data_IF_642139129247
#
_entry.id   IF_642139129247
#
_cell.length_a   1.000
_cell.length_b   1.000
_cell.length_c   1.000
_cell.angle_alpha   90.00
_cell.angle_beta   90.00
_cell.angle_gamma   90.00
#
_symmetry.space_group_name_H-M   'P 1'
#
loop_
_entity.id
_entity.type
_entity.pdbx_description
1 polymer ?
#
# COMPACT_ATOMS: atom_id res chain seq x y z
N UNK A 1 11.65 13.84 12.56
CA UNK A 1 13.14 13.26 12.34
C UNK A 1 13.59 11.64 12.12
N UNK A 2 13.23 10.75 13.49
CA UNK A 2 13.59 9.75 13.98
C UNK A 2 12.86 9.02 12.57
N UNK A 3 11.46 8.86 12.34
CA UNK A 3 10.79 8.30 11.25
C UNK A 3 11.45 8.12 9.97
N UNK A 4 11.82 9.09 9.22
CA UNK A 4 12.78 9.08 8.18
C UNK A 4 13.89 8.49 8.24
N UNK A 5 14.49 8.49 8.78
CA UNK A 5 15.71 7.40 9.21
C UNK A 5 15.43 6.27 9.05
N UNK A 6 14.46 5.85 9.88
CA UNK A 6 14.01 4.56 9.97
C UNK A 6 14.01 3.87 8.80
N UNK A 7 13.14 4.59 7.78
CA UNK A 7 12.68 4.12 6.80
C UNK A 7 13.34 4.13 5.60
N UNK A 8 14.42 5.33 6.28
CA UNK A 8 15.93 5.13 4.66
C UNK A 8 16.41 3.84 5.03
N UNK A 9 16.59 3.37 6.59
CA UNK A 9 17.63 2.17 6.76
C UNK A 9 16.78 1.09 6.59
N UNK A 10 15.48 1.13 6.50
CA UNK A 10 14.59 0.38 6.01
C UNK A 10 14.32 -0.06 4.41
N UNK A 11 14.82 0.79 3.45
CA UNK A 11 14.78 1.03 2.40
C UNK A 11 15.62 0.64 1.58
N UNK A 12 16.98 0.65 2.13
CA UNK A 12 18.52 0.00 1.86
C UNK A 12 18.37 -1.26 2.16
N UNK A 13 17.73 -1.85 3.05
CA UNK A 13 17.96 -3.25 3.61
C UNK A 13 17.19 -3.96 2.64
N UNK A 14 16.00 -3.70 2.19
CA UNK A 14 14.96 -3.92 1.08
C UNK A 14 15.48 -3.91 -0.23
N UNK A 15 16.13 -2.73 -0.92
CA UNK A 15 17.12 -2.85 -2.09
C UNK A 15 18.66 -3.63 -1.71
N UNK A 16 18.78 -3.94 -0.54
CA UNK A 16 20.01 -4.96 -0.91
C UNK A 16 19.45 -6.27 -0.85
N UNK A 17 18.53 -6.99 -0.47
CA UNK A 17 17.95 -8.09 -0.10
C UNK A 17 18.07 -8.45 1.02
N UNK A 18 18.51 -7.60 1.99
CA UNK A 18 18.40 -8.24 3.57
C UNK A 18 17.22 -8.42 4.46
N UNK A 19 16.36 -7.87 3.64
CA UNK A 19 14.98 -7.97 4.53
C UNK A 19 14.11 -8.65 3.60
N UNK A 20 12.86 -8.80 3.82
CA UNK A 20 11.63 -9.33 3.17
C UNK A 20 10.55 -9.18 3.87
N UNK A 21 10.92 -7.99 5.39
CA UNK A 21 9.95 -7.49 6.17
C UNK A 21 8.82 -5.95 5.51
N UNK A 22 7.90 -6.47 5.16
CA UNK A 22 7.25 -5.60 5.27
C UNK A 22 6.95 -4.29 6.62
N UNK A 23 6.26 -3.43 6.12
CA UNK A 23 6.23 -1.82 7.60
C UNK A 23 4.61 -1.87 7.54
N UNK A 24 4.41 -1.42 8.64
CA UNK A 24 3.07 -1.00 9.19
C UNK A 24 2.80 0.38 9.41
N UNK A 25 2.58 1.34 8.65
CA UNK A 25 2.71 3.11 9.00
C UNK A 25 1.47 3.66 9.58
N UNK A 26 1.54 3.63 11.05
CA UNK A 26 0.23 3.97 11.48
C UNK A 26 0.00 5.44 12.07
N UNK A 27 -1.02 6.22 12.16
CA UNK A 27 -0.70 7.33 13.29
C UNK A 27 -1.94 8.67 12.75
N UNK A 28 -2.07 9.74 12.99
CA UNK A 28 -3.51 10.05 13.06
C UNK A 28 -3.32 10.69 11.23
N UNK A 29 -4.78 11.29 10.93
CA UNK A 29 -4.83 11.80 9.84
C UNK A 29 -3.59 13.11 9.55
N UNK A 30 -3.08 13.46 8.14
CA UNK A 30 -2.48 14.68 7.84
C UNK A 30 -1.34 14.21 8.36
N UNK A 31 -0.68 13.31 8.92
CA UNK A 31 0.33 13.49 9.74
C UNK A 31 1.63 12.83 8.68
N UNK A 32 1.35 12.68 6.97
CA UNK A 32 2.34 12.20 6.15
C UNK A 32 2.39 10.75 5.70
N UNK A 33 1.52 9.68 6.30
CA UNK A 33 1.73 7.81 6.08
C UNK A 33 1.81 7.65 4.61
N UNK A 34 0.73 8.29 4.51
CA UNK A 34 0.71 8.18 2.38
C UNK A 34 1.94 8.61 1.86
N UNK A 35 2.31 9.71 2.03
CA UNK A 35 3.84 10.73 1.40
C UNK A 35 5.17 9.54 1.63
N UNK A 36 4.99 9.18 2.77
CA UNK A 36 5.82 8.01 3.16
C UNK A 36 6.03 7.06 2.42
N UNK A 37 4.98 6.50 2.81
CA UNK A 37 4.85 5.23 1.38
C UNK A 37 5.09 5.33 0.20
N UNK A 38 4.83 6.65 -0.24
CA UNK A 38 4.97 7.24 -1.98
C UNK A 38 6.59 7.23 -1.88
N UNK A 39 7.43 8.08 -0.77
CA UNK A 39 9.17 8.19 -0.68
C UNK A 39 9.25 6.32 -0.88
N UNK A 40 8.84 6.03 0.03
CA UNK A 40 9.44 4.03 0.39
C UNK A 40 9.51 3.68 -1.35
N UNK A 41 8.27 3.63 -2.37
CA UNK A 41 7.86 3.55 -3.25
C UNK A 41 8.84 3.77 -4.57
N UNK A 42 8.80 4.68 -4.47
CA UNK A 42 9.60 6.06 -5.36
C UNK A 42 11.10 5.29 -5.11
N UNK A 43 11.89 5.11 -4.19
CA UNK A 43 12.90 4.83 -3.95
C UNK A 43 13.25 3.23 -4.41
N UNK A 44 12.28 2.19 -3.98
CA UNK A 44 12.09 0.86 -4.88
C UNK A 44 11.91 0.95 -6.23
N UNK A 45 11.30 1.91 -6.85
CA UNK A 45 11.18 2.04 -8.41
C UNK A 45 12.69 2.67 -8.94
N UNK A 46 13.33 3.67 -8.50
CA UNK A 46 14.51 4.00 -8.88
C UNK A 46 15.71 3.01 -8.87
N UNK A 47 15.97 2.26 -8.06
CA UNK A 47 16.46 1.02 -8.08
C UNK A 47 16.01 -0.55 -8.66
N UNK A 48 14.97 -0.33 -9.93
CA UNK A 48 14.64 -1.05 -11.03
C UNK A 48 13.80 -2.21 -10.45
N UNK A 49 13.34 -1.91 -9.18
CA UNK A 49 12.11 -3.39 -8.66
C UNK A 49 10.46 -2.72 -9.07
N UNK A 50 10.05 -3.50 -9.33
CA UNK A 50 9.00 -3.54 -9.23
C UNK A 50 7.81 -3.43 -8.14
N UNK A 51 6.37 -2.06 -7.93
CA UNK A 51 5.86 -1.83 -7.32
C UNK A 51 4.38 -1.44 -7.21
N UNK A 52 3.76 -1.81 -6.86
CA UNK A 52 2.22 -2.00 -7.15
C UNK A 52 1.85 -1.04 -6.04
N UNK A 53 0.98 0.45 -6.22
CA UNK A 53 0.23 1.25 -4.98
C UNK A 53 -1.02 1.75 -5.13
N UNK A 54 -1.48 1.20 -4.25
CA UNK A 54 -3.41 2.13 -4.29
C UNK A 54 -3.89 1.58 -3.16
N UNK A 55 -4.35 2.38 -2.82
CA UNK A 55 -6.12 1.86 -1.60
C UNK A 55 -6.70 0.25 -2.16
N UNK A 56 -6.81 0.03 -1.18
CA UNK A 56 -7.64 -1.10 -1.19
C UNK A 56 -8.58 -1.82 -2.43
N UNK A 57 -9.58 -0.60 -2.10
CA UNK A 57 -10.68 0.25 -3.30
C UNK A 57 -10.21 0.23 -4.72
N UNK A 58 -9.15 0.77 -4.87
CA UNK A 58 -8.30 0.75 -6.24
C UNK A 58 -7.90 -0.31 -6.41
N UNK A 59 -7.25 -1.11 -5.76
CA UNK A 59 -6.86 -2.71 -6.24
C UNK A 59 -8.10 -3.50 -6.74
N UNK A 60 -8.98 -3.37 -5.55
CA UNK A 60 -10.27 -4.31 -5.94
C UNK A 60 -11.02 -3.37 -7.37
N UNK A 61 -11.17 -2.93 -7.41
CA UNK A 61 -11.78 -2.15 -8.82
C UNK A 61 -11.21 -2.39 -10.19
N UNK A 62 -9.34 -2.16 -9.70
CA UNK A 62 -8.81 -2.77 -11.06
C UNK A 62 -9.20 -4.36 -11.26
N UNK A 63 -9.36 -5.69 -10.00
CA UNK A 63 -10.12 -6.53 -10.62
C UNK A 63 -11.45 -6.84 -11.30
N UNK A 64 -12.39 -5.61 -10.56
CA UNK A 64 -13.70 -5.79 -10.99
C UNK A 64 -13.51 -5.34 -12.36
N UNK A 65 -13.15 -4.48 -12.76
CA UNK A 65 -12.84 -3.95 -14.75
C UNK A 65 -12.72 -5.00 -15.26
N UNK A 66 -11.91 -5.74 -15.23
CA UNK A 66 -11.24 -6.55 -15.72
C UNK A 66 -12.10 -8.13 -16.28
N UNK A 67 -13.53 -8.24 -15.42
CA UNK A 67 -14.74 -9.31 -15.80
C UNK A 67 -15.08 -8.81 -16.89
N UNK A 68 -15.32 -7.41 -17.80
CA UNK A 68 -15.86 -6.95 -18.48
C UNK A 68 -14.72 -7.58 -19.97
N UNK A 69 -13.48 -7.46 -19.92
CA UNK A 69 -12.68 -8.24 -20.71
C UNK A 69 -12.50 -9.54 -20.47
N UNK A 70 -13.39 -10.44 -21.11
CA UNK A 70 -12.78 -12.22 -21.46
C UNK A 70 -11.48 -12.60 -21.34
N UNK A 71 -10.71 -11.98 -21.35
CA UNK A 71 -9.36 -12.37 -21.56
C UNK A 71 -8.62 -12.06 -20.36
N UNK A 72 -8.87 -11.61 -19.12
CA UNK A 72 -8.35 -11.56 -17.68
C UNK A 72 -9.01 -11.98 -16.48
N UNK A 73 -8.24 -12.59 -15.46
CA UNK A 73 -9.32 -13.77 -14.51
C UNK A 73 -8.52 -12.88 -13.06
N UNK A 74 -9.67 -12.91 -12.08
CA UNK A 74 -8.99 -12.70 -10.81
C UNK A 74 -7.90 -13.38 -10.31
N UNK A 75 -7.60 -14.28 -11.04
CA UNK A 75 -6.35 -15.51 -10.11
C UNK A 75 -4.88 -14.84 -11.11
N UNK A 76 -5.19 -14.13 -11.89
CA UNK A 76 -4.33 -13.27 -12.88
C UNK A 76 -3.62 -11.64 -12.08
N UNK A 77 -5.14 -11.07 -11.86
CA UNK A 77 -4.75 -9.61 -10.86
C UNK A 77 -4.03 -10.73 -9.57
N UNK A 78 -4.32 -11.47 -8.99
CA UNK A 78 -4.12 -11.92 -7.85
C UNK A 78 -2.00 -12.57 -7.68
N UNK A 79 -2.54 -13.26 -9.07
CA UNK A 79 -0.80 -13.43 -9.18
C UNK A 79 -0.15 -11.85 -9.57
N UNK A 80 -0.74 -11.28 -9.99
CA UNK A 80 0.08 -9.73 -10.35
C UNK A 80 0.38 -9.14 -8.61
N UNK A 81 -0.42 -9.11 -7.78
CA UNK A 81 -0.31 -8.74 -6.59
C UNK A 81 0.67 -9.12 -5.92
N UNK A 82 0.85 -10.49 -6.16
CA UNK A 82 1.58 -11.44 -5.65
C UNK A 82 3.02 -11.67 -6.27
N UNK A 83 3.31 -11.12 -7.56
CA UNK A 83 4.65 -10.72 -8.24
C UNK A 83 5.23 -9.92 -7.99
N UNK A 84 4.82 -8.86 -7.63
CA UNK A 84 5.82 -7.76 -7.68
C UNK A 84 6.79 -7.66 -6.51
N UNK A 85 7.75 -6.71 -7.08
CA UNK A 85 8.47 -6.71 -5.47
C UNK A 85 8.30 -6.11 -4.09
N UNK A 86 7.26 -4.96 -4.64
CA UNK A 86 6.40 -4.48 -3.47
C UNK A 86 5.35 -4.14 -3.48
N UNK A 87 4.19 -4.00 -2.43
CA UNK A 87 2.72 -4.00 -2.69
C UNK A 87 2.69 -3.04 -1.54
N UNK A 88 1.73 -2.41 -1.94
CA UNK A 88 1.68 -0.84 -1.45
C UNK A 88 -0.07 -0.68 -1.10
N UNK A 89 -0.67 -1.17 0.20
CA UNK A 89 -1.98 -0.40 0.80
C UNK A 89 -1.96 0.65 1.25
N UNK A 90 -2.76 1.54 1.07
CA UNK A 90 -2.76 2.47 1.57
C UNK A 90 -3.67 3.10 1.96
N UNK A 91 -4.32 3.44 3.23
CA UNK A 91 -5.29 3.75 4.23
C UNK A 91 -6.30 2.71 4.08
N UNK A 92 -5.41 1.69 4.35
CA UNK A 92 -6.51 0.49 5.11
C UNK A 92 -7.48 0.39 6.08
N UNK A 93 -9.05 0.19 5.89
CA UNK A 93 -9.48 0.37 7.21
C UNK A 93 -11.00 1.62 6.81
N UNK A 94 -9.97 2.24 5.57
CA UNK A 94 -11.21 3.17 5.28
C UNK A 94 -12.90 2.53 4.24
N UNK A 95 -12.42 1.05 4.02
CA UNK A 95 -12.89 0.89 2.57
C UNK A 95 -14.84 0.46 3.82
N UNK A 96 -15.70 0.11 3.19
CA UNK A 96 -16.47 -0.70 3.79
C UNK A 96 -16.46 -2.52 3.42
N UNK A 97 -16.32 -2.83 4.76
CA UNK A 97 -15.94 -4.44 4.86
C UNK A 97 -17.01 -5.48 3.54
N UNK A 98 -16.64 -5.98 3.10
CA UNK A 98 -17.81 -7.01 2.45
C UNK A 98 -17.24 -8.36 2.72
N UNK A 99 -17.72 -9.61 2.51
CA UNK A 99 -17.29 -10.32 2.33
C UNK A 99 -16.44 -11.01 1.18
N UNK A 100 -16.54 -10.51 0.38
CA UNK A 100 -15.28 -10.50 -0.83
C UNK A 100 -14.63 -10.00 -0.79
N UNK A 101 -14.39 -8.10 0.05
CA UNK A 101 -13.25 -7.72 0.25
C UNK A 101 -12.42 -8.46 0.87
N UNK A 102 -13.17 -9.12 2.26
CA UNK A 102 -12.64 -9.60 2.82
C UNK A 102 -11.41 -10.98 2.39
N UNK A 103 -12.47 -12.10 1.57
CA UNK A 103 -11.75 -13.18 1.08
C UNK A 103 -10.17 -12.26 0.21
N UNK A 104 -10.73 -11.27 -0.76
CA UNK A 104 -9.37 -10.86 -1.72
C UNK A 104 -8.32 -10.29 -0.81
N UNK A 105 -8.86 -9.71 0.27
CA UNK A 105 -7.46 -9.24 1.42
C UNK A 105 -6.85 -10.11 1.53
N UNK A 106 -7.92 -10.72 2.40
CA UNK A 106 -7.02 -12.43 3.13
C UNK A 106 -5.96 -12.73 1.96
N UNK A 107 -6.52 -13.46 0.29
CA UNK A 107 -5.99 -13.80 -0.50
C UNK A 107 -4.60 -13.41 -0.77
N UNK A 108 -4.24 -11.85 -1.14
CA UNK A 108 -3.46 -10.90 -1.28
C UNK A 108 -2.31 -11.07 0.10
N UNK A 109 -2.99 -10.85 1.16
CA UNK A 109 -2.01 -10.92 2.36
C UNK A 109 -1.74 -12.23 2.17
N UNK A 110 -2.45 -13.29 2.03
CA UNK A 110 -1.70 -14.76 2.48
C UNK A 110 -0.77 -15.43 1.53
N UNK A 111 -0.63 -14.81 0.13
CA UNK A 111 0.06 -15.33 -0.86
C UNK A 111 1.61 -14.26 -1.09
N UNK A 112 1.40 -13.35 -0.51
CA UNK A 112 2.83 -12.57 0.16
C UNK A 112 3.07 -12.90 0.95
N UNK A 113 2.28 -13.33 2.56
CA UNK A 113 2.93 -13.85 3.24
C UNK A 113 3.64 -15.36 3.03
N UNK A 114 3.27 -15.79 2.52
CA UNK A 114 3.76 -17.82 2.31
C UNK A 114 5.09 -16.90 0.99
N UNK A 115 5.22 -16.13 0.41
CA UNK A 115 6.26 -16.07 -0.63
C UNK A 115 7.35 -14.65 -0.03
N UNK A 116 7.06 -14.69 1.18
CA UNK A 116 7.89 -13.88 2.04
C UNK A 116 7.93 -12.20 1.15
N UNK A 117 7.07 -11.94 0.51
CA UNK A 117 7.55 -10.76 -0.30
C UNK A 117 6.84 -9.27 1.08
N UNK A 118 7.37 -8.32 0.65
CA UNK A 118 7.52 -7.19 1.23
C UNK A 118 5.87 -6.48 1.01
N UNK A 119 5.34 -6.15 1.74
CA UNK A 119 4.12 -5.11 1.99
C UNK A 119 4.07 -4.22 2.57
N UNK A 120 3.84 -2.96 1.95
CA UNK A 120 3.78 -1.41 3.00
C UNK A 120 2.24 -1.18 3.37
N UNK A 121 2.13 -1.44 4.44
CA UNK A 121 0.67 -0.80 4.80
C UNK A 121 0.40 0.83 5.98
N UNK A 122 -0.48 0.99 4.95
CA UNK A 122 -0.94 2.77 5.97
C UNK A 122 -2.35 2.50 6.56
N UNK A 123 -2.14 2.99 7.53
CA UNK A 123 -3.49 3.31 8.27
C UNK A 123 -3.46 4.19 9.27
N UNK A 124 -4.83 4.86 9.76
CA UNK A 124 -5.21 5.63 10.69
C UNK A 124 -5.68 4.89 12.14
N UNK A 125 -5.70 3.71 11.78
CA UNK A 125 -6.02 2.44 13.00
C UNK A 125 -5.08 1.87 13.40
N UNK A 126 -4.79 1.61 15.19
CA UNK A 126 -4.39 0.68 15.82
C UNK A 126 -4.99 -0.65 15.17
N UNK A 127 -4.18 -1.79 16.30
CA UNK A 127 -4.66 -2.76 15.34
C UNK A 127 -6.18 -3.37 16.10
N UNK A 128 -6.92 -3.08 17.22
CA UNK A 128 -8.28 -3.20 17.67
C UNK A 128 -9.16 -2.64 17.01
N UNK A 129 -8.77 -1.91 16.61
CA UNK A 129 -9.32 -0.51 15.51
C UNK A 129 -9.43 -1.12 13.95
N UNK A 130 -8.44 -1.71 13.95
CA UNK A 130 -8.59 -2.03 12.33
C UNK A 130 -9.50 -3.61 12.64
N UNK A 131 -9.33 -4.11 13.43
CA UNK A 131 -10.09 -5.31 13.91
C UNK A 131 -11.18 -4.93 13.50
N UNK A 132 -11.94 -4.07 14.05
CA UNK A 132 -13.50 -4.06 14.05
C UNK A 132 -13.80 -3.40 13.26
N UNK A 133 -13.32 -2.30 12.25
CA UNK A 133 -13.41 -1.76 10.94
C UNK A 133 -13.59 -2.49 10.23
N UNK A 134 -12.94 -3.97 10.10
CA UNK A 134 -13.22 -4.82 9.17
C UNK A 134 -13.57 -5.81 9.16
N UNK A 135 -14.14 -6.22 10.63
CA UNK A 135 -15.19 -6.46 10.99
C UNK A 135 -16.52 -6.97 10.40
N UNK A 136 -17.21 -7.89 10.31
CA UNK A 136 -18.73 -8.00 9.65
C UNK A 136 -19.33 -9.07 10.46
N UNK A 137 -20.12 -8.78 11.24
CA UNK A 137 -21.74 -9.03 11.47
C UNK A 137 -20.87 -10.18 12.83
N UNK A 138 -19.67 -9.11 13.67
CA UNK A 138 -18.74 -9.72 14.44
C UNK A 138 -18.26 -11.06 14.69
N UNK A 139 -18.04 -11.52 13.29
CA UNK A 139 -17.38 -12.63 12.93
C UNK A 139 -15.92 -11.90 12.77
N UNK A 140 -15.13 -12.67 13.29
CA UNK A 140 -13.70 -11.46 13.43
C UNK A 140 -12.43 -12.72 12.45
N UNK A 141 -12.89 -14.07 12.38
CA UNK A 141 -12.02 -15.27 11.98
C UNK A 141 -10.95 -14.90 10.48
N UNK A 142 -11.97 -14.68 9.58
CA UNK A 142 -10.42 -13.87 8.33
C UNK A 142 -10.17 -12.65 9.04
N UNK A 143 -10.70 -12.11 9.98
CA UNK A 143 -10.12 -10.90 9.94
C UNK A 143 -8.62 -10.90 10.74
N UNK A 144 -9.03 -11.17 11.61
CA UNK A 144 -7.98 -12.35 12.93
C UNK A 144 -6.66 -13.00 11.79
N UNK A 145 -6.74 -13.93 11.55
CA UNK A 145 -6.04 -14.86 9.73
C UNK A 145 -5.17 -13.20 8.97
N UNK A 146 -5.93 -12.28 8.89
CA UNK A 146 -5.17 -11.01 8.08
C UNK A 146 -4.22 -10.37 8.72
N UNK A 147 -4.71 -9.92 10.14
CA UNK A 147 -3.80 -8.82 11.28
C UNK A 147 -3.12 -9.77 11.25
N UNK A 148 -3.20 -11.10 11.59
CA UNK A 148 -2.37 -11.59 12.49
C UNK A 148 -1.01 -11.79 11.41
N UNK A 149 -1.43 -12.15 10.11
CA UNK A 149 -0.03 -11.91 9.14
C UNK A 149 0.87 -10.82 9.05
N UNK A 150 0.17 -9.54 8.88
CA UNK A 150 0.18 -8.36 8.79
C UNK A 150 1.49 -7.95 9.75
N UNK A 151 1.45 -8.21 11.26
CA UNK A 151 1.64 -8.03 12.29
C UNK A 151 2.81 -8.80 12.18
N UNK A 152 2.93 -10.21 11.79
CA UNK A 152 4.21 -10.87 11.60
C UNK A 152 4.95 -10.77 10.72
N UNK A 153 4.75 -10.17 9.37
CA UNK A 153 5.22 -10.15 8.23
C UNK A 153 5.86 -8.40 8.37
N UNK A 154 5.30 -7.59 9.19
CA UNK A 154 5.49 -6.18 9.01
C UNK A 154 6.34 -5.61 10.30
N UNK A 155 7.33 -4.81 10.10
CA UNK A 155 7.41 -3.58 11.17
C UNK A 155 7.13 -2.74 11.40
N UNK A 156 6.42 -2.50 12.41
CA UNK A 156 5.19 -0.95 12.85
C UNK A 156 6.52 0.53 13.26
N UNK A 157 5.45 1.31 12.32
CA UNK A 157 5.96 2.77 12.36
C UNK A 157 5.29 3.28 13.15
N UNK A 158 4.72 4.17 14.11
CA UNK A 158 4.08 4.92 14.18
C UNK A 158 4.13 6.72 14.29
N UNK A 159 3.40 7.02 13.17
CA UNK A 159 3.91 8.92 12.73
C UNK A 159 3.17 9.26 13.92
N UNK A 160 4.05 10.27 15.21
CA UNK A 160 3.47 11.25 15.87
C UNK A 160 3.44 12.49 15.67
N UNK A 161 2.68 13.53 15.06
CA UNK A 161 2.74 14.89 14.38
C UNK A 161 1.36 14.94 13.94
N UNK A 162 1.56 16.44 13.97
CA UNK A 162 0.53 17.54 13.90
C UNK A 162 -0.22 17.11 12.62
N UNK A 163 -1.56 17.13 12.62
CA UNK A 163 -2.28 17.77 10.86
C UNK A 163 -1.14 18.52 10.33
N UNK A 164 -0.57 18.01 9.51
CA UNK A 164 -0.04 19.24 8.09
C UNK A 164 -0.72 19.74 7.21
N UNK A 165 -2.32 19.05 7.10
CA UNK A 165 -3.10 19.71 6.15
C UNK A 165 -3.71 20.65 6.61
N UNK A 166 -3.41 21.51 8.03
CA UNK A 166 -4.11 22.32 8.80
C UNK A 166 -3.11 23.14 8.79
N UNK A 167 -1.92 23.29 8.91
CA UNK A 167 -0.91 23.94 9.13
C UNK A 167 -0.31 25.04 8.52
N UNK A 168 -0.58 25.13 6.95
CA UNK A 168 0.07 25.99 5.83
C UNK A 168 -0.93 26.05 4.62
N UNK A 169 -1.78 27.19 4.06
CA UNK A 169 -2.45 27.35 3.15
C UNK A 169 -1.09 27.50 1.61
N UNK A 170 -0.07 28.54 2.48
CA UNK A 170 0.90 28.43 1.49
C UNK A 170 1.96 27.54 1.33
N UNK A 171 2.54 25.99 2.04
CA UNK A 171 2.83 24.96 1.40
C UNK A 171 1.78 24.40 0.71
N UNK A 172 0.94 24.45 0.57
CA UNK A 172 -0.11 23.24 -0.55
C UNK A 172 0.11 23.81 -1.78
N UNK A 173 -0.11 25.47 -2.14
CA UNK A 173 0.30 25.77 -3.65
C UNK A 173 1.24 25.50 -3.85
N UNK A 174 2.70 25.36 -3.41
CA UNK A 174 3.79 25.10 -3.45
C UNK A 174 4.14 23.63 -3.70
N UNK A 175 3.53 22.22 -3.01
CA UNK A 175 3.82 21.24 -2.95
C UNK A 175 2.51 20.86 -4.17
N UNK A 176 1.53 21.37 -4.15
CA UNK A 176 0.62 20.85 -5.80
C UNK A 176 1.08 21.24 -6.60
N UNK A 177 1.96 22.21 -7.02
CA UNK A 177 2.51 22.80 -8.39
C UNK A 177 3.92 22.03 -8.51
N UNK A 178 4.82 21.37 -7.35
CA UNK A 178 5.95 21.16 -7.93
C UNK A 178 6.06 19.12 -7.71
N UNK A 179 4.95 18.66 -6.90
CA UNK A 179 5.93 16.93 -6.72
C UNK A 179 5.00 16.25 -7.31
N UNK A 180 3.27 16.64 -6.79
CA UNK A 180 2.34 15.53 -6.57
C UNK A 180 1.91 15.49 -8.13
N UNK A 181 1.94 17.05 -9.20
CA UNK A 181 1.18 16.80 -10.28
C UNK A 181 2.41 15.98 -11.16
N UNK A 182 3.42 16.57 -10.68
CA UNK A 182 4.90 15.98 -11.60
C UNK A 182 5.27 14.23 -11.39
N UNK A 183 5.08 14.55 -10.67
CA UNK A 183 4.86 12.28 -10.00
C UNK A 183 3.65 11.94 -10.09
N UNK A 184 2.14 11.97 -9.85
CA UNK A 184 0.90 11.89 -10.72
C UNK A 184 0.79 11.63 -12.37
N UNK A 185 1.17 12.64 -12.98
CA UNK A 185 1.14 13.10 -14.32
C UNK A 185 2.03 12.27 -15.19
N UNK A 186 2.96 11.89 -13.70
CA UNK A 186 4.09 11.46 -15.05
C UNK A 186 4.12 9.82 -15.13
N UNK A 187 3.64 9.47 -13.63
CA UNK A 187 3.16 8.05 -13.36
C UNK A 187 2.45 7.25 -13.98
N UNK A 188 0.82 8.15 -14.42
CA UNK A 188 -0.48 8.04 -15.25
C UNK A 188 0.40 7.68 -16.80
N UNK A 189 1.03 8.61 -17.30
CA UNK A 189 1.61 8.37 -18.57
C UNK A 189 2.73 6.98 -18.73
N UNK A 190 3.51 7.07 -17.53
CA UNK A 190 4.39 5.83 -17.47
C UNK A 190 3.47 4.51 -17.11
N UNK A 191 2.67 4.59 -16.48
CA UNK A 191 1.68 3.22 -16.66
C UNK A 191 1.34 2.71 -17.70
N UNK A 192 0.96 3.45 -18.56
CA UNK A 192 0.20 2.92 -20.14
C UNK A 192 1.28 2.39 -21.01
N UNK A 193 2.84 2.72 -20.42
CA UNK A 193 3.92 2.22 -21.35
C UNK A 193 4.58 1.27 -20.25
N UNK A 194 4.16 1.11 -19.06
CA UNK A 194 5.09 -0.36 -18.31
C UNK A 194 4.47 -1.08 -18.15
N UNK A 195 2.63 -1.29 -17.81
CA UNK A 195 1.94 -2.45 -18.08
C UNK A 195 2.16 -3.47 -19.83
N UNK A 196 2.71 -2.40 -20.49
CA UNK A 196 3.82 -3.09 -21.76
C UNK A 196 4.88 -3.75 -21.08
N UNK A 197 5.58 -3.16 -20.25
CA UNK A 197 7.21 -3.45 -20.13
C UNK A 197 7.45 -4.43 -18.57
N UNK A 198 5.60 -4.59 -17.93
CA UNK A 198 6.44 -5.50 -16.54
C UNK A 198 6.56 -4.87 -15.70
N UNK A 199 7.03 -3.58 -15.01
CA UNK A 199 7.89 -3.37 -14.31
C UNK A 199 7.26 -2.00 -13.36
N UNK A 200 5.97 -1.66 -13.42
CA UNK A 200 5.87 -0.62 -12.49
C UNK A 200 3.95 -0.87 -12.68
N UNK A 201 3.19 -1.06 -11.86
CA UNK A 201 1.27 -0.47 -11.72
C UNK A 201 1.50 0.67 -10.47
N UNK A 202 0.99 1.80 -10.41
CA UNK A 202 0.27 2.71 -9.73
C UNK A 202 -1.08 2.13 -10.21
N UNK A 203 -2.07 2.16 -9.55
CA UNK A 203 -3.26 2.92 -9.05
C UNK A 203 -3.81 3.58 -8.51
N UNK A 204 -4.57 4.73 -9.39
CA UNK A 204 -4.58 5.92 -8.65
C UNK A 204 -6.21 5.90 -8.74
#
# INVERSE_FOLDING_TARGET
KNAYENVKKYVDKLIKGTTNKGLFITGAYGVGKTYLASCIANEIIKNGKSVIFGTLIQLLEFMRDSYSDSEVSDKDHLNLYSSVDLLVIDDLGKEKPTEWVLEKLFLIVNNRYNNYLPIVITTNYNRNQLRERLCINKNYSIVDSIISRLYEMCGGIEIKDDDHRMSDSLIRESLRNSWYNRSISKITLDVKRLVADKNVTFLF
#
